data_IF_011494687895
#
_entry.id   IF_011494687895
#
_cell.length_a   1.000
_cell.length_b   1.000
_cell.length_c   1.000
_cell.angle_alpha   90.00
_cell.angle_beta   90.00
_cell.angle_gamma   90.00
#
_symmetry.space_group_name_H-M   'P 1'
#
loop_
_entity.id
_entity.type
_entity.pdbx_description
1 polymer ?
#
# COMPACT_ATOMS: atom_id res chain seq x y z
N UNK A 1 9.66 3.42 21.68
CA UNK A 1 10.68 3.01 22.29
C UNK A 1 10.51 2.93 23.77
N UNK A 2 9.71 1.52 24.36
CA UNK A 2 9.47 1.69 25.57
C UNK A 2 10.32 0.63 26.58
N UNK A 3 11.16 1.21 27.02
CA UNK A 3 12.04 0.68 28.02
C UNK A 3 11.58 0.25 29.10
N UNK A 4 11.18 -0.82 30.14
CA UNK A 4 11.70 -2.42 29.49
C UNK A 4 11.50 -3.06 28.73
N UNK A 5 12.82 -3.88 27.94
CA UNK A 5 12.22 -4.71 26.90
C UNK A 5 12.12 -6.09 27.78
N UNK A 6 10.98 -6.53 27.84
CA UNK A 6 10.81 -8.02 28.04
C UNK A 6 9.50 -8.33 29.04
N UNK A 7 8.66 -7.52 28.96
CA UNK A 7 7.34 -7.64 29.36
C UNK A 7 6.54 -6.58 28.73
N UNK A 8 6.03 -7.37 27.60
CA UNK A 8 5.18 -6.69 27.06
C UNK A 8 3.36 -6.38 27.85
N UNK A 9 3.30 -4.98 28.15
CA UNK A 9 2.44 -4.80 28.64
C UNK A 9 0.93 -5.01 27.79
N UNK A 10 0.66 -6.73 26.93
CA UNK A 10 -0.49 -6.96 26.26
C UNK A 10 -1.18 -5.92 26.06
N UNK A 11 -2.15 -6.27 27.49
CA UNK A 11 -3.67 -5.32 27.71
C UNK A 11 -3.30 -3.70 27.65
N UNK A 12 -2.09 -3.04 27.88
CA UNK A 12 -2.02 -1.34 27.44
C UNK A 12 -1.83 -1.26 26.54
N UNK A 13 -0.78 -1.89 25.55
CA UNK A 13 -1.23 -1.88 24.11
C UNK A 13 -2.46 -2.23 23.13
N UNK A 14 -2.93 -2.88 23.97
CA UNK A 14 -4.65 -3.54 23.18
C UNK A 14 -5.05 -2.27 23.32
N UNK A 15 -5.26 -1.75 24.85
CA UNK A 15 -6.23 -0.20 24.85
C UNK A 15 -6.07 0.73 23.96
N UNK A 16 -4.97 0.77 23.96
CA UNK A 16 -4.23 2.02 23.20
C UNK A 16 -4.47 2.09 21.80
N UNK A 17 -4.32 0.65 21.89
CA UNK A 17 -4.57 0.33 19.63
C UNK A 17 -6.43 0.99 19.85
N UNK A 18 -7.51 0.23 20.93
CA UNK A 18 -8.72 0.08 20.89
C UNK A 18 -8.71 1.46 21.01
N UNK A 19 -8.47 2.57 21.28
CA UNK A 19 -8.46 4.12 22.00
C UNK A 19 -7.94 4.76 20.81
N UNK A 20 -7.29 4.84 19.98
CA UNK A 20 -6.49 4.89 19.00
C UNK A 20 -7.72 4.69 17.36
N UNK A 21 -7.73 3.14 17.69
CA UNK A 21 -9.36 2.75 16.49
C UNK A 21 -10.27 3.65 17.10
N UNK A 22 -10.81 4.13 18.22
CA UNK A 22 -11.94 4.58 18.50
C UNK A 22 -12.26 6.07 17.90
N UNK A 23 -10.99 6.86 18.24
CA UNK A 23 -10.57 8.56 17.54
C UNK A 23 -10.54 8.54 15.99
N UNK A 24 -9.96 7.83 15.60
CA UNK A 24 -9.94 7.35 13.99
C UNK A 24 -11.53 6.93 13.47
N UNK A 25 -12.17 6.19 14.08
CA UNK A 25 -13.07 6.13 13.30
C UNK A 25 -14.21 7.25 13.58
N UNK A 26 -14.05 8.00 14.86
CA UNK A 26 -14.73 8.94 15.20
C UNK A 26 -14.47 9.93 14.63
N UNK A 27 -13.38 10.44 14.30
CA UNK A 27 -12.74 11.59 12.81
C UNK A 27 -13.01 11.41 11.80
N UNK A 28 -13.25 10.01 11.15
CA UNK A 28 -13.91 9.69 9.68
C UNK A 28 -14.59 9.72 9.56
N UNK A 29 -15.87 9.65 10.87
CA UNK A 29 -17.46 9.90 10.69
C UNK A 29 -17.79 11.29 10.79
N UNK A 30 -16.58 12.05 11.29
CA UNK A 30 -16.96 13.92 11.26
C UNK A 30 -16.54 14.06 10.01
N UNK A 31 -15.47 13.82 9.69
CA UNK A 31 -15.36 14.01 8.13
C UNK A 31 -16.30 13.76 7.01
N UNK A 32 -16.86 12.41 7.17
CA UNK A 32 -17.73 11.96 6.08
C UNK A 32 -19.12 12.83 6.35
N UNK A 33 -19.71 13.76 7.42
CA UNK A 33 -21.13 14.21 7.84
C UNK A 33 -20.48 15.67 7.19
N UNK A 34 -18.98 15.93 7.45
CA UNK A 34 -18.42 17.32 6.93
C UNK A 34 -18.75 17.64 5.58
N UNK A 35 -18.35 16.71 5.11
CA UNK A 35 -18.34 16.33 2.87
C UNK A 35 -19.85 16.12 2.78
N UNK A 36 -20.63 15.80 3.47
CA UNK A 36 -21.57 15.36 3.30
C UNK A 36 -22.63 16.35 3.31
N UNK A 37 -22.00 17.47 3.73
CA UNK A 37 -22.89 18.40 3.56
C UNK A 37 -23.20 19.68 2.44
N UNK A 38 -22.28 19.35 1.91
CA UNK A 38 -21.66 20.12 0.42
C UNK A 38 -22.58 19.72 -1.04
N UNK A 39 -23.56 18.54 -0.61
CA UNK A 39 -24.61 18.23 -1.40
C UNK A 39 -23.89 17.97 -2.83
N UNK A 40 -22.86 16.94 -2.50
CA UNK A 40 -22.16 16.31 -3.46
C UNK A 40 -22.77 15.92 -5.07
N UNK A 41 -23.08 15.67 -6.31
CA UNK A 41 -23.40 14.57 -7.15
C UNK A 41 -23.97 13.36 -6.55
N UNK A 42 -24.78 12.67 -6.79
CA UNK A 42 -24.74 11.26 -6.33
C UNK A 42 -24.17 10.31 -6.53
N UNK A 43 -23.71 10.24 -7.97
CA UNK A 43 -22.44 9.33 -7.61
C UNK A 43 -20.88 9.38 -7.23
N UNK A 44 -20.66 10.81 -6.78
CA UNK A 44 -19.62 11.46 -5.98
C UNK A 44 -19.69 11.21 -4.36
N UNK A 45 -20.46 11.43 -3.94
CA UNK A 45 -21.02 11.06 -2.97
C UNK A 45 -21.45 9.28 -2.35
N UNK A 46 -21.86 8.72 -3.03
CA UNK A 46 -21.62 7.05 -3.30
C UNK A 46 -20.12 6.63 -3.46
N UNK A 47 -19.43 7.31 -4.37
CA UNK A 47 -17.59 7.15 -4.07
C UNK A 47 -17.09 7.33 -3.04
N UNK A 48 -16.71 8.47 -2.40
CA UNK A 48 -16.39 9.14 -1.51
C UNK A 48 -17.16 8.23 -0.21
N UNK A 49 -18.34 7.63 -0.03
CA UNK A 49 -18.84 6.92 1.13
C UNK A 49 -18.27 5.77 1.08
N UNK A 50 -17.70 5.00 -0.12
CA UNK A 50 -17.06 3.85 -0.16
C UNK A 50 -15.66 3.67 -0.39
N UNK A 51 -14.84 4.85 -0.44
CA UNK A 51 -13.76 4.98 -0.42
C UNK A 51 -13.47 5.10 1.34
N UNK A 52 -14.11 6.11 1.76
CA UNK A 52 -14.29 6.44 3.47
C UNK A 52 -14.43 5.00 3.92
N UNK A 53 -15.38 4.36 3.47
CA UNK A 53 -15.68 3.03 4.38
C UNK A 53 -14.08 2.25 4.35
N UNK A 54 -13.85 2.08 2.80
CA UNK A 54 -12.41 1.27 2.26
C UNK A 54 -11.26 1.72 2.96
N UNK A 55 -11.14 3.07 3.71
CA UNK A 55 -10.18 3.29 3.99
C UNK A 55 -9.70 2.98 5.92
N UNK A 56 -11.26 3.28 6.23
CA UNK A 56 -11.28 3.06 7.56
C UNK A 56 -11.19 1.08 7.83
N UNK A 57 -11.30 0.35 7.07
CA UNK A 57 -11.20 -1.08 7.25
C UNK A 57 -9.71 -1.54 6.90
N UNK A 58 -9.05 -0.83 5.61
CA UNK A 58 -7.99 -0.59 5.52
C UNK A 58 -7.00 -0.59 6.34
N UNK A 59 -6.99 0.37 7.17
CA UNK A 59 -6.34 1.42 8.59
C UNK A 59 -6.67 0.02 9.60
N UNK A 60 -8.06 -0.14 9.95
CA UNK A 60 -8.23 -1.20 11.37
C UNK A 60 -6.95 -2.57 11.08
N UNK A 61 -7.55 -3.18 9.58
CA UNK A 61 -7.30 -4.31 8.81
C UNK A 61 -5.21 -4.28 9.31
N UNK A 62 -5.02 -2.59 8.67
CA UNK A 62 -3.48 -2.59 8.87
C UNK A 62 -2.75 -2.92 10.81
N UNK A 63 -3.54 -1.85 11.71
CA UNK A 63 -3.56 -1.97 13.21
C UNK A 63 -3.68 -3.38 13.56
N UNK A 64 -4.62 -4.21 13.00
CA UNK A 64 -4.64 -5.51 13.61
C UNK A 64 -3.38 -6.31 13.35
N UNK A 65 -3.19 -6.51 12.33
CA UNK A 65 -1.78 -6.99 11.33
C UNK A 65 -0.78 -6.43 12.30
N UNK A 66 -0.64 -5.22 12.27
CA UNK A 66 0.62 -4.75 13.04
C UNK A 66 0.66 -5.14 14.49
N UNK A 67 -0.34 -5.20 15.38
CA UNK A 67 -0.08 -5.89 16.53
C UNK A 67 0.06 -7.40 16.65
N UNK A 68 -0.31 -8.38 15.72
CA UNK A 68 -0.40 -9.92 15.80
C UNK A 68 1.39 -9.78 15.08
N UNK A 69 1.28 -8.74 14.34
CA UNK A 69 2.80 -8.60 13.28
C UNK A 69 4.35 -8.78 14.46
N UNK A 70 3.91 -7.73 14.70
CA UNK A 70 5.27 -7.83 15.89
C UNK A 70 5.53 -8.96 17.39
N UNK A 71 4.12 -9.56 17.42
CA UNK A 71 4.73 -10.78 17.96
C UNK A 71 5.58 -11.84 16.98
N UNK A 72 5.35 -12.41 16.00
CA UNK A 72 5.52 -13.24 14.53
C UNK A 72 7.58 -12.44 14.40
N UNK A 73 7.22 -10.85 14.06
CA UNK A 73 8.63 -10.97 14.08
C UNK A 73 9.41 -10.92 14.84
N UNK A 74 9.30 -10.49 16.10
CA UNK A 74 10.03 -10.45 16.94
C UNK A 74 10.43 -11.89 17.73
N UNK A 75 10.17 -13.12 16.92
CA UNK A 75 10.47 -14.20 17.51
C UNK A 75 11.52 -14.81 15.95
N UNK A 76 11.11 -14.18 14.60
CA UNK A 76 12.11 -13.84 13.71
C UNK A 76 12.87 -13.01 13.61
N UNK A 77 13.32 -12.04 14.24
CA UNK A 77 14.37 -11.47 14.41
C UNK A 77 15.17 -11.74 15.68
N UNK A 78 14.73 -12.46 16.74
CA UNK A 78 15.88 -13.78 17.58
C UNK A 78 16.56 -14.03 16.83
N UNK A 79 15.43 -15.14 15.86
CA UNK A 79 16.68 -16.15 14.95
C UNK A 79 17.52 -15.47 14.19
N UNK A 80 16.83 -14.37 13.67
CA UNK A 80 17.69 -13.79 12.80
C UNK A 80 19.17 -12.98 13.28
N UNK A 81 19.15 -12.90 14.22
CA UNK A 81 20.23 -12.34 15.42
C UNK A 81 21.23 -13.55 15.66
N UNK A 82 20.50 -14.68 15.56
CA UNK A 82 21.46 -15.74 16.04
C UNK A 82 21.96 -16.03 14.52
N UNK A 83 21.65 -15.86 13.42
CA UNK A 83 22.26 -16.11 12.13
C UNK A 83 23.13 -14.72 12.04
N UNK A 84 22.65 -13.73 12.49
CA UNK A 84 23.90 -12.70 12.59
C UNK A 84 24.72 -12.36 12.92
N UNK A 85 25.33 -13.27 14.31
CA UNK A 85 26.17 -13.59 15.21
C UNK A 85 26.93 -14.86 14.59
N UNK A 86 26.42 -15.52 13.85
CA UNK A 86 27.23 -16.43 13.25
C UNK A 86 27.80 -16.01 12.09
N UNK A 87 27.15 -15.03 11.47
CA UNK A 87 27.85 -14.19 9.90
C UNK A 87 28.96 -13.29 10.28
N UNK A 88 28.72 -12.86 11.19
CA UNK A 88 29.81 -11.75 11.80
C UNK A 88 31.04 -12.11 12.50
N UNK A 89 31.06 -13.42 12.81
CA UNK A 89 32.20 -14.64 13.67
C UNK A 89 33.11 -15.07 12.21
N UNK A 90 32.44 -14.86 10.97
CA UNK A 90 32.42 -15.26 9.67
C UNK A 90 33.47 -14.31 8.89
N UNK A 91 33.15 -12.63 9.94
CA UNK A 91 34.11 -11.54 9.00
C UNK A 91 33.38 -10.73 8.29
N UNK A 92 31.88 -10.49 7.75
CA UNK A 92 31.06 -9.99 7.32
C UNK A 92 30.62 -8.90 8.05
N UNK A 93 31.43 -7.88 7.26
CA UNK A 93 30.65 -6.06 8.01
C UNK A 93 29.52 -6.14 7.03
N UNK A 94 28.39 -5.69 7.90
CA UNK A 94 27.22 -5.06 7.08
C UNK A 94 26.99 -3.63 7.19
N UNK A 95 26.88 -3.75 6.08
CA UNK A 95 26.45 -1.59 5.28
C UNK A 95 25.51 -1.44 5.83
N UNK A 96 25.17 -0.59 6.93
CA UNK A 96 23.76 -0.01 7.86
C UNK A 96 23.84 0.88 6.68
N UNK A 97 24.85 1.83 6.67
CA UNK A 97 24.11 3.47 6.14
C UNK A 97 23.42 3.42 4.75
N UNK A 98 23.65 1.81 3.78
CA UNK A 98 22.41 2.36 2.69
C UNK A 98 20.63 2.06 3.23
N UNK A 99 21.09 1.22 4.13
CA UNK A 99 19.68 1.00 4.74
C UNK A 99 19.00 2.13 5.75
N UNK A 100 20.38 3.03 6.37
CA UNK A 100 19.69 4.01 7.06
C UNK A 100 19.17 5.55 6.42
N UNK A 101 20.13 5.08 4.88
CA UNK A 101 20.37 6.81 4.43
C UNK A 101 18.49 6.77 3.72
N UNK A 102 18.13 5.17 3.06
CA UNK A 102 16.92 4.88 2.33
C UNK A 102 15.88 5.30 3.88
N UNK A 103 16.30 5.26 4.60
CA UNK A 103 15.24 5.28 6.41
C UNK A 103 14.96 6.62 6.12
N UNK A 104 15.85 7.35 6.17
CA UNK A 104 15.64 9.05 6.43
C UNK A 104 15.31 9.78 5.31
N UNK A 105 15.37 9.18 4.12
CA UNK A 105 14.88 10.12 2.53
C UNK A 105 12.92 9.65 2.79
N UNK A 106 13.04 8.19 3.20
CA UNK A 106 11.47 8.12 3.35
C UNK A 106 10.26 8.86 4.27
N UNK A 107 11.45 9.14 5.25
CA UNK A 107 11.08 9.73 6.92
C UNK A 107 10.56 11.69 5.94
N UNK A 108 11.63 12.09 5.29
CA UNK A 108 11.77 13.15 5.06
C UNK A 108 10.56 13.46 4.31
N UNK A 109 10.23 12.72 3.33
CA UNK A 109 8.68 12.68 1.45
C UNK A 109 7.73 12.48 2.74
N UNK A 110 7.53 11.49 3.59
CA UNK A 110 6.44 11.47 4.41
C UNK A 110 6.07 13.23 5.38
N UNK A 111 7.40 13.94 5.86
CA UNK A 111 6.92 14.85 6.25
C UNK A 111 6.48 16.04 5.15
N UNK A 112 7.10 15.67 4.65
CA UNK A 112 6.78 16.67 3.39
C UNK A 112 5.46 16.91 2.97
N UNK A 113 5.02 15.75 2.50
CA UNK A 113 3.53 14.48 2.47
C UNK A 113 2.55 15.33 3.10
N UNK A 114 3.14 15.07 4.74
CA UNK A 114 1.90 15.40 5.87
C UNK A 114 1.75 17.26 5.79
N UNK A 115 2.91 17.77 5.33
CA UNK A 115 3.45 19.24 5.81
C UNK A 115 2.15 19.41 4.37
N UNK A 116 2.20 19.18 3.44
CA UNK A 116 1.98 19.65 2.08
C UNK A 116 0.06 19.35 2.48
N UNK A 117 -0.32 18.71 2.79
CA UNK A 117 -1.64 17.79 2.99
C UNK A 117 -2.30 18.83 4.11
N UNK A 118 -1.58 18.71 5.09
CA UNK A 118 -1.91 20.26 6.37
C UNK A 118 -2.39 21.50 5.48
N UNK A 119 -1.18 22.05 4.83
CA UNK A 119 -1.19 23.36 4.05
C UNK A 119 -2.91 23.50 3.86
N UNK A 120 -3.03 22.02 2.57
CA UNK A 120 -4.26 22.42 1.75
C UNK A 120 -5.72 21.87 2.63
N UNK A 121 -5.77 20.87 3.71
CA UNK A 121 -6.70 21.01 4.42
C UNK A 121 -7.49 22.19 5.61
N UNK A 122 -6.08 23.34 5.64
CA UNK A 122 -6.28 24.45 6.02
C UNK A 122 -7.17 25.36 5.47
N UNK A 123 -6.48 25.42 4.27
CA UNK A 123 -6.93 26.51 2.98
C UNK A 123 -8.30 25.76 2.97
N UNK A 124 -8.81 24.21 2.34
CA UNK A 124 -10.15 23.85 2.16
C UNK A 124 -10.79 24.40 3.70
N UNK A 125 -10.39 24.49 4.88
CA UNK A 125 -11.36 25.02 5.74
C UNK A 125 -11.94 26.14 5.99
N UNK A 126 -11.28 26.78 5.42
CA UNK A 126 -10.88 28.38 5.71
C UNK A 126 -11.88 28.95 4.52
N UNK A 127 -11.33 28.26 3.23
CA UNK A 127 -12.93 28.76 2.69
C UNK A 127 -13.96 28.00 2.58
N UNK A 128 -14.26 27.12 3.58
CA UNK A 128 -15.50 26.37 4.05
C UNK A 128 -16.72 27.28 4.90
N UNK A 129 -15.86 27.97 5.38
CA UNK A 129 -15.97 29.19 6.95
C UNK A 129 -16.11 27.53 7.96
N UNK A 130 -15.68 26.60 7.93
CA UNK A 130 -15.57 25.12 8.64
C UNK A 130 -14.96 25.79 10.32
N UNK A 131 -15.82 25.26 11.07
CA UNK A 131 -15.48 25.69 12.20
C UNK A 131 -13.59 24.72 12.99
N UNK A 132 -12.89 25.70 13.11
CA UNK A 132 -11.47 25.28 13.66
C UNK A 132 -11.60 23.71 14.07
N UNK A 133 -12.25 23.15 14.84
CA UNK A 133 -12.23 22.27 15.58
C UNK A 133 -12.32 21.12 14.57
N UNK A 134 -13.72 20.92 13.52
CA UNK A 134 -14.20 20.18 12.74
C UNK A 134 -12.34 19.81 11.65
N UNK A 135 -11.55 21.25 11.16
CA UNK A 135 -10.58 20.87 10.52
C UNK A 135 -9.67 20.53 10.99
N UNK A 136 -9.44 20.38 12.48
CA UNK A 136 -8.81 20.28 13.35
C UNK A 136 -8.45 18.43 13.42
N UNK A 137 -10.40 18.25 13.28
CA UNK A 137 -10.38 16.62 13.60
C UNK A 137 -9.83 15.84 11.82
N UNK A 138 -10.17 16.81 10.91
CA UNK A 138 -9.94 16.22 9.51
C UNK A 138 -8.10 16.26 9.52
N UNK A 139 -7.78 16.81 9.98
CA UNK A 139 -5.83 16.76 10.08
C UNK A 139 -5.89 15.43 10.15
N UNK A 140 -6.59 15.30 12.05
CA UNK A 140 -6.08 14.19 12.77
C UNK A 140 -5.83 13.19 11.94
N UNK A 141 -7.42 12.54 11.37
CA UNK A 141 -8.10 11.77 10.08
C UNK A 141 -6.96 11.24 9.35
N UNK A 142 -6.09 12.13 9.09
CA UNK A 142 -5.52 11.76 7.41
C UNK A 142 -4.39 11.95 8.06
N UNK A 143 -3.51 12.56 9.10
CA UNK A 143 -2.15 12.80 9.18
C UNK A 143 -2.23 11.13 9.93
N UNK A 144 -2.86 10.57 10.65
CA UNK A 144 -2.84 9.55 11.51
C UNK A 144 -3.44 8.03 10.52
N UNK A 145 -3.97 8.26 9.59
CA UNK A 145 -4.11 6.99 8.47
C UNK A 145 -2.98 6.93 7.71
N UNK A 146 -2.33 7.87 7.33
CA UNK A 146 -1.31 8.04 6.72
C UNK A 146 -0.15 7.43 7.13
N UNK A 147 0.28 8.51 8.62
CA UNK A 147 1.15 7.89 9.06
C UNK A 147 1.42 6.35 9.97
N UNK A 148 0.18 5.58 10.02
CA UNK A 148 -0.18 3.90 10.48
C UNK A 148 0.70 3.44 9.08
N UNK A 149 -0.11 3.67 7.79
CA UNK A 149 0.09 3.43 6.60
C UNK A 149 1.70 3.19 5.82
N UNK A 150 2.73 4.43 6.42
CA UNK A 150 3.67 5.00 6.48
C UNK A 150 4.76 3.51 6.86
N UNK A 151 4.67 3.51 8.66
CA UNK A 151 5.22 2.91 9.68
C UNK A 151 5.14 1.34 9.34
N UNK A 152 4.15 0.94 8.54
CA UNK A 152 3.69 -0.47 8.39
C UNK A 152 4.45 -0.76 7.03
N UNK A 153 4.34 -0.21 6.30
CA UNK A 153 5.08 -0.21 4.72
C UNK A 153 6.88 -0.33 4.88
N UNK A 154 6.96 0.85 6.04
CA UNK A 154 8.38 1.19 6.46
C UNK A 154 9.11 -0.05 7.22
N UNK A 155 8.45 -0.63 7.87
CA UNK A 155 9.25 -1.53 8.86
C UNK A 155 9.09 -2.97 8.08
N UNK A 156 7.97 -3.21 6.94
CA UNK A 156 8.22 -4.11 6.06
C UNK A 156 9.18 -4.29 4.94
N UNK A 157 9.37 -3.03 4.67
CA UNK A 157 10.22 -2.84 3.27
C UNK A 157 11.53 -3.13 4.53
N UNK A 158 12.09 -2.36 5.23
CA UNK A 158 13.24 -2.37 6.25
C UNK A 158 13.35 -4.09 6.44
N UNK A 159 12.81 -4.84 7.05
CA UNK A 159 12.80 -6.22 7.03
C UNK A 159 13.08 -6.86 5.86
N UNK A 160 12.65 -6.55 4.45
CA UNK A 160 12.83 -7.33 3.40
C UNK A 160 14.10 -6.73 2.97
N UNK A 161 14.73 -5.76 2.92
CA UNK A 161 15.92 -5.41 2.36
C UNK A 161 17.09 -6.10 3.54
N UNK A 162 16.81 -5.90 4.74
CA UNK A 162 17.23 -6.69 5.71
C UNK A 162 17.70 -8.34 5.50
N UNK A 163 16.33 -9.45 4.70
CA UNK A 163 16.84 -10.25 4.77
C UNK A 163 17.65 -10.24 3.27
N UNK A 164 17.23 -9.51 2.72
CA UNK A 164 17.87 -9.16 1.06
C UNK A 164 19.86 -9.34 1.00
N UNK A 165 19.99 -8.35 2.34
CA UNK A 165 21.60 -8.27 2.46
C UNK A 165 22.15 -9.67 3.12
N UNK A 166 21.32 -10.04 3.94
CA UNK A 166 21.90 -11.49 4.48
C UNK A 166 21.79 -12.64 3.54
N UNK A 167 20.75 -12.84 2.62
CA UNK A 167 20.80 -13.97 1.37
C UNK A 167 22.25 -13.71 0.81
N UNK A 168 22.19 -12.34 -0.13
CA UNK A 168 23.61 -11.88 -0.76
C UNK A 168 24.54 -12.07 0.08
N UNK A 169 24.74 -11.71 1.18
CA UNK A 169 25.95 -11.88 2.31
C UNK A 169 26.24 -13.74 2.28
N UNK A 170 24.71 -14.80 2.28
CA UNK A 170 25.22 -16.22 2.75
C UNK A 170 25.66 -16.30 1.09
N UNK A 171 25.61 -16.12 0.22
CA UNK A 171 25.61 -16.49 -0.97
C UNK A 171 27.15 -16.43 -1.77
N UNK A 172 27.39 -15.33 -0.65
CA UNK A 172 28.89 -15.03 -1.29
C UNK A 172 29.78 -15.74 -0.24
N UNK A 173 29.59 -15.96 0.76
CA UNK A 173 30.45 -16.50 1.85
C UNK A 173 30.21 -18.34 1.58
N UNK A 174 29.48 -19.10 1.13
CA UNK A 174 28.91 -19.85 0.55
C UNK A 174 30.11 -20.71 -0.63
N UNK A 175 29.63 -19.16 -1.75
CA UNK A 175 30.43 -19.90 -2.81
C UNK A 175 31.83 -19.31 -2.73
N UNK A 176 32.61 -18.66 -1.82
CA UNK A 176 34.22 -18.29 -1.37
C UNK A 176 34.63 -19.78 -0.70
N UNK A 177 33.34 -20.76 0.11
CA UNK A 177 34.16 -21.44 0.72
C UNK A 177 33.88 -23.15 -0.37
N UNK A 178 33.19 -22.75 -1.63
CA UNK A 178 32.99 -23.59 -2.60
C UNK A 178 34.84 -23.97 -3.20
N UNK A 179 35.07 -22.53 -3.66
CA UNK A 179 36.45 -22.09 -4.19
C UNK A 179 37.44 -22.33 -3.33
N UNK A 180 37.32 -22.35 -2.27
CA UNK A 180 38.87 -22.81 -1.35
C UNK A 180 38.92 -23.99 -1.12
N UNK A 181 37.19 -24.83 -1.19
CA UNK A 181 37.32 -26.32 -1.33
C UNK A 181 38.47 -27.09 -2.38
N UNK A 182 37.91 -26.46 -3.97
CA UNK A 182 38.64 -26.68 -5.01
C UNK A 182 39.87 -26.35 -5.06
N UNK A 183 40.01 -25.07 -4.47
CA UNK A 183 42.04 -25.19 -4.58
C UNK A 183 42.84 -25.87 -3.42
N UNK A 184 42.56 -26.04 -2.39
CA UNK A 184 43.27 -27.03 -1.57
C UNK A 184 43.54 -28.13 -1.93
N UNK A 185 42.93 -28.80 -2.89
CA UNK A 185 43.58 -30.01 -3.39
C UNK A 185 42.96 -31.55 -2.61
N UNK A 186 41.72 -31.38 -3.32
CA UNK A 186 42.01 -33.49 -3.79
C UNK A 186 41.02 -33.20 -5.29
N UNK A 187 41.73 -33.66 -6.32
CA UNK A 187 41.94 -34.54 -7.85
C UNK A 187 40.41 -35.51 -6.94
N UNK A 188 39.85 -35.70 -6.48
CA UNK A 188 38.17 -36.19 -6.74
C UNK A 188 37.73 -35.86 -8.33
N UNK A 189 38.25 -37.02 -8.93
CA UNK A 189 37.96 -37.16 -10.20
C UNK A 189 35.89 -36.89 -9.92
N UNK A 190 35.41 -35.87 -10.04
CA UNK A 190 33.99 -34.99 -9.92
C UNK A 190 33.88 -35.15 -11.49
N UNK A 191 33.11 -35.89 -11.97
CA UNK A 191 32.58 -36.14 -13.85
C UNK A 191 31.77 -34.72 -13.73
N UNK A 192 32.49 -33.76 -15.22
CA UNK A 192 32.17 -32.78 -15.36
C UNK A 192 30.74 -32.57 -15.54
N UNK A 193 30.48 -31.45 -15.01
CA UNK A 193 28.86 -31.42 -14.99
C UNK A 193 28.93 -30.26 -15.93
N UNK A 194 28.11 -30.15 -16.84
CA UNK A 194 28.21 -29.18 -18.30
C UNK A 194 26.56 -29.25 -18.57
N UNK A 195 25.55 -29.46 -17.60
CA UNK A 195 24.46 -28.99 -18.79
C UNK A 195 24.02 -28.27 -17.88
N UNK A 196 23.79 -27.77 -16.40
CA UNK A 196 23.41 -26.45 -15.77
C UNK A 196 23.52 -25.10 -16.36
N UNK A 197 23.94 -25.00 -17.40
CA UNK A 197 24.06 -23.47 -17.92
C UNK A 197 22.62 -23.24 -18.84
N UNK A 198 22.30 -24.20 -19.19
CA UNK A 198 21.08 -24.58 -20.03
C UNK A 198 19.77 -24.55 -19.24
N UNK A 199 19.21 -24.92 -18.18
CA UNK A 199 17.97 -24.86 -18.17
C UNK A 199 17.92 -23.40 -16.86
N UNK A 200 19.17 -22.67 -16.68
CA UNK A 200 18.53 -21.04 -16.19
C UNK A 200 18.05 -20.25 -16.98
N UNK A 201 18.33 -20.25 -18.63
CA UNK A 201 18.25 -18.91 -19.36
C UNK A 201 17.06 -19.51 -20.50
N UNK A 202 16.16 -20.80 -20.47
CA UNK A 202 15.26 -20.97 -21.29
C UNK A 202 13.81 -20.49 -20.50
N UNK A 203 13.48 -19.84 -19.46
CA UNK A 203 12.09 -19.76 -18.91
C UNK A 203 11.44 -18.42 -18.78
N UNK A 204 12.61 -17.18 -19.08
CA UNK A 204 11.97 -15.89 -18.85
C UNK A 204 11.55 -16.04 -20.24
N UNK A 205 10.76 -16.54 -21.13
CA UNK A 205 9.08 -15.73 -22.04
C UNK A 205 8.79 -14.69 -21.52
N UNK A 206 8.77 -13.38 -22.05
CA UNK A 206 8.07 -12.26 -21.34
C UNK A 206 6.49 -12.72 -21.84
N UNK A 207 5.89 -12.82 -21.17
CA UNK A 207 4.34 -13.03 -21.26
C UNK A 207 3.30 -11.46 -21.22
N UNK A 208 3.78 -11.15 -22.14
CA UNK A 208 2.84 -9.78 -22.52
C UNK A 208 1.67 -10.62 -22.83
N UNK A 209 0.81 -9.70 -21.88
CA UNK A 209 -0.48 -9.96 -21.45
C UNK A 209 -0.87 -8.79 -22.44
N UNK A 210 -1.48 -9.53 -23.68
CA UNK A 210 -2.01 -8.11 -24.51
C UNK A 210 -3.40 -8.32 -24.47
N UNK A 211 -3.90 -6.88 -23.54
CA UNK A 211 -5.26 -6.20 -23.21
C UNK A 211 -5.53 -5.93 -24.64
N UNK A 212 -6.37 -7.09 -24.84
CA UNK A 212 -7.37 -6.92 -26.35
C UNK A 212 -8.40 -5.86 -26.02
N UNK A 213 -8.09 -4.01 -26.33
CA UNK A 213 -9.64 -3.17 -25.80
C UNK A 213 -10.11 -3.15 -27.31
N UNK A 214 -11.02 -4.06 -26.58
CA UNK A 214 -12.54 -4.09 -27.95
C UNK A 214 -13.31 -2.79 -27.82
N UNK A 215 -13.04 -1.85 -29.15
CA UNK A 215 -13.41 -0.61 -29.16
C UNK A 215 -14.98 -0.96 -30.21
N UNK A 216 -15.89 -1.06 -29.80
CA UNK A 216 -17.10 -0.94 -30.25
C UNK A 216 -18.28 -0.47 -29.82
N UNK A 217 -18.32 0.99 -29.79
CA UNK A 217 -19.72 2.11 -29.16
C UNK A 217 -20.14 2.79 -30.62
N UNK A 218 -20.80 2.46 -31.20
CA UNK A 218 -21.23 3.63 -32.51
C UNK A 218 -21.63 4.57 -32.10
N UNK A 219 -22.05 5.58 -32.54
CA UNK A 219 -22.53 6.72 -32.38
C UNK A 219 -24.06 6.69 -32.86
N UNK A 220 -25.13 6.45 -31.70
CA UNK A 220 -26.52 7.07 -32.41
C UNK A 220 -27.23 7.85 -31.29
N UNK A 221 -26.80 9.55 -30.93
CA UNK A 221 -27.56 10.21 -30.61
C UNK A 221 -28.56 10.76 -31.16
N UNK A 222 -29.91 10.50 -30.93
CA UNK A 222 -31.26 11.29 -31.12
C UNK A 222 -31.21 12.35 -30.37
N UNK A 223 -31.68 13.52 -31.14
CA UNK A 223 -32.34 14.92 -30.33
C UNK A 223 -33.18 14.72 -29.91
N UNK A 224 -32.78 14.96 -28.51
CA UNK A 224 -34.03 15.57 -27.37
C UNK A 224 -34.71 16.82 -27.32
N UNK A 225 -36.41 16.82 -27.69
CA UNK A 225 -37.08 17.50 -27.73
C UNK A 225 -37.19 18.49 -26.47
N UNK A 226 -37.26 19.98 -26.43
CA UNK A 226 -37.40 20.46 -25.43
C UNK A 226 -38.51 20.83 -25.05
N UNK A 227 -39.29 20.30 -24.00
CA UNK A 227 -40.97 21.42 -23.44
C UNK A 227 -40.61 22.29 -22.86
N UNK A 228 -41.19 23.18 -23.68
CA UNK A 228 -40.94 24.59 -23.05
C UNK A 228 -43.01 24.93 -22.63
N UNK A 229 -42.69 24.98 -21.11
CA UNK A 229 -43.87 25.14 -20.82
C UNK A 229 -43.86 26.83 -20.35
N UNK A 230 -44.61 28.02 -20.70
CA UNK A 230 -44.85 29.05 -19.99
C UNK A 230 -45.68 29.66 -19.26
N UNK A 231 -46.02 29.79 -18.36
CA UNK A 231 -46.98 30.51 -17.61
C UNK A 231 -46.85 31.89 -17.40
N UNK A 232 -47.92 32.82 -18.55
CA UNK A 232 -48.11 34.27 -18.39
C UNK A 232 -48.43 34.52 -16.81
N UNK A 233 -47.39 35.02 -16.04
CA UNK A 233 -47.83 35.65 -14.89
C UNK A 233 -47.77 37.14 -15.07
N UNK A 234 -47.96 38.15 -14.95
CA UNK A 234 -47.98 39.18 -15.32
C UNK A 234 -47.69 40.38 -14.27
N UNK A 235 -46.44 40.10 -13.46
CA UNK A 235 -46.05 41.24 -12.07
C UNK A 235 -45.26 41.91 -12.32
N UNK A 236 -45.69 43.31 -12.10
CA UNK A 236 -44.90 44.61 -11.97
C UNK A 236 -43.56 44.15 -12.81
N UNK A 237 -42.97 44.60 -13.18
CA UNK A 237 -41.83 44.61 -14.34
C UNK A 237 -40.37 44.66 -14.21
N UNK A 238 -40.21 46.44 -13.12
CA UNK A 238 -39.42 46.93 -12.68
C UNK A 238 -38.76 46.74 -11.61
N UNK A 239 -39.59 46.05 -10.25
CA UNK A 239 -38.62 45.09 -8.86
C UNK A 239 -37.96 44.26 -9.42
N UNK A 240 -38.89 43.44 -9.68
CA UNK A 240 -38.15 41.99 -10.41
C UNK A 240 -36.60 41.69 -10.91
N UNK A 241 -36.60 42.31 -11.76
CA UNK A 241 -35.06 42.79 -12.84
C UNK A 241 -33.79 42.74 -11.92
N UNK A 242 -34.06 43.41 -10.70
CA UNK A 242 -33.02 43.53 -9.62
C UNK A 242 -32.03 42.80 -8.78
N UNK A 243 -33.49 42.06 -8.07
CA UNK A 243 -33.72 40.77 -7.77
C UNK A 243 -33.09 39.63 -8.50
N UNK A 244 -33.40 39.26 -9.51
CA UNK A 244 -32.62 38.18 -10.53
C UNK A 244 -31.40 38.24 -10.61
N UNK A 245 -30.55 39.61 -10.89
CA UNK A 245 -29.15 39.90 -11.13
C UNK A 245 -28.65 39.50 -9.87
N UNK A 246 -29.44 39.38 -8.61
CA UNK A 246 -28.39 39.72 -7.52
C UNK A 246 -28.14 38.46 -7.28
N UNK A 247 -29.23 37.59 -7.28
CA UNK A 247 -29.38 35.83 -6.82
C UNK A 247 -28.78 35.49 -7.84
N UNK A 248 -28.85 35.58 -9.20
CA UNK A 248 -27.69 35.13 -10.05
C UNK A 248 -26.29 35.30 -10.26
N UNK A 249 -25.83 36.19 -9.57
CA UNK A 249 -24.36 37.14 -9.44
C UNK A 249 -24.02 35.66 -8.14
N UNK A 250 -25.11 35.95 -6.89
CA UNK A 250 -24.47 34.79 -5.93
C UNK A 250 -24.44 33.21 -6.38
N UNK A 251 -25.41 32.82 -7.05
CA UNK A 251 -25.33 31.82 -7.87
C UNK A 251 -24.32 31.16 -8.48
N UNK A 252 -23.46 32.10 -9.29
CA UNK A 252 -22.29 31.99 -9.70
C UNK A 252 -21.24 32.02 -8.88
N UNK A 253 -21.13 32.90 -7.85
CA UNK A 253 -20.32 32.41 -6.98
C UNK A 253 -20.03 31.57 -6.17
N UNK A 254 -21.52 30.98 -5.68
CA UNK A 254 -21.68 29.71 -5.30
C UNK A 254 -21.32 28.37 -5.92
N UNK A 255 -21.29 28.37 -7.12
CA UNK A 255 -20.60 27.77 -8.32
C UNK A 255 -19.76 27.42 -8.60
N UNK A 256 -18.55 28.75 -8.59
CA UNK A 256 -17.05 29.14 -8.64
C UNK A 256 -16.39 28.09 -7.31
N UNK A 257 -17.07 28.46 -5.98
CA UNK A 257 -16.46 28.07 -4.75
C UNK A 257 -17.17 26.34 -4.68
N UNK A 258 -18.33 26.08 -5.12
CA UNK A 258 -18.48 24.59 -5.01
C UNK A 258 -17.34 23.69 -6.01
N UNK A 259 -17.39 24.37 -7.19
CA UNK A 259 -16.67 23.58 -8.35
C UNK A 259 -14.98 23.52 -7.89
N UNK A 260 -13.98 24.53 -7.20
CA UNK A 260 -13.02 25.07 -6.37
C UNK A 260 -12.91 23.50 -5.50
N UNK A 261 -13.63 22.95 -4.44
CA UNK A 261 -14.09 22.43 -3.62
C UNK A 261 -13.92 21.08 -4.15
N UNK A 262 -14.83 20.88 -4.89
CA UNK A 262 -14.68 19.38 -5.35
C UNK A 262 -13.68 18.85 -6.41
N UNK A 263 -13.21 20.03 -6.77
CA UNK A 263 -11.84 19.68 -7.93
C UNK A 263 -10.81 19.57 -6.57
N UNK A 264 -10.53 20.07 -5.62
CA UNK A 264 -9.41 19.58 -4.84
C UNK A 264 -10.25 18.07 -3.72
N UNK A 265 -11.11 17.79 -3.66
CA UNK A 265 -11.49 16.70 -2.64
C UNK A 265 -11.03 15.10 -3.93
N UNK A 266 -11.39 15.81 -4.81
CA UNK A 266 -11.03 14.56 -6.01
C UNK A 266 -9.11 14.77 -6.30
N UNK A 267 -8.90 15.50 -6.03
CA UNK A 267 -7.68 15.42 -6.36
C UNK A 267 -6.51 14.76 -4.76
N UNK A 268 -7.26 15.31 -3.74
CA UNK A 268 -6.70 14.85 -2.68
C UNK A 268 -6.86 13.02 -2.44
N UNK A 269 -7.78 12.62 -2.76
CA UNK A 269 -8.41 11.16 -3.25
C UNK A 269 -7.29 10.92 -4.23
N UNK A 270 -6.72 11.19 -5.09
CA UNK A 270 -6.24 10.72 -6.38
C UNK A 270 -5.00 10.52 -5.82
N UNK A 271 -4.36 11.18 -5.12
CA UNK A 271 -2.88 11.53 -4.69
C UNK A 271 -2.48 10.69 -3.48
N UNK A 272 -4.06 10.45 -2.66
CA UNK A 272 -3.66 9.41 -1.44
C UNK A 272 -4.20 7.71 -2.82
N UNK A 273 -4.53 7.41 -3.27
CA UNK A 273 -4.59 6.68 -3.96
C UNK A 273 -3.53 5.95 -4.72
N UNK A 274 -2.90 7.21 -5.40
CA UNK A 274 -1.19 6.86 -5.66
C UNK A 274 -0.29 6.52 -5.03
N UNK A 275 -0.30 7.00 -4.19
CA UNK A 275 0.30 6.66 -2.60
C UNK A 275 0.21 5.02 -2.03
N UNK A 276 -0.67 4.51 -2.21
CA UNK A 276 -1.35 3.39 -2.16
C UNK A 276 -0.26 2.23 -3.05
N UNK A 277 -0.51 2.77 -3.84
CA UNK A 277 -0.25 2.03 -5.48
C UNK A 277 1.40 2.10 -5.31
N UNK A 278 2.12 3.16 -5.21
CA UNK A 278 3.08 2.82 -5.04
C UNK A 278 3.84 1.98 -4.07
N UNK A 279 3.08 2.59 -2.69
CA UNK A 279 2.78 1.23 -1.30
C UNK A 279 3.40 -0.21 -2.22
N UNK A 280 2.25 -0.36 -2.37
CA UNK A 280 2.23 -2.03 -2.92
C UNK A 280 3.19 -2.08 -3.65
N UNK A 281 3.65 -1.50 -4.41
CA UNK A 281 4.80 -1.53 -5.83
C UNK A 281 6.21 -1.55 -5.41
N UNK A 282 6.74 -1.07 -4.18
CA UNK A 282 7.58 -1.07 -3.46
C UNK A 282 7.82 -2.37 -2.77
N UNK A 283 6.62 -2.09 -1.79
CA UNK A 283 6.51 -3.91 -1.51
C UNK A 283 6.83 -4.84 -2.15
N UNK A 284 6.16 -4.87 -3.39
CA UNK A 284 6.38 -6.05 -4.17
C UNK A 284 7.98 -6.27 -4.65
N UNK A 285 8.45 -5.62 -4.90
CA UNK A 285 9.72 -4.78 -5.66
C UNK A 285 10.49 -5.88 -4.58
N UNK A 286 10.40 -5.11 -3.06
CA UNK A 286 10.92 -5.42 -1.88
C UNK A 286 11.15 -7.35 -2.00
N UNK A 287 9.59 -7.61 -1.89
CA UNK A 287 9.67 -9.06 -1.88
C UNK A 287 10.30 -10.08 -3.19
N UNK A 288 9.92 -9.38 -4.13
CA UNK A 288 10.90 -9.60 -5.87
C UNK A 288 12.36 -10.10 -5.59
N UNK A 289 13.29 -9.21 -4.72
CA UNK A 289 14.61 -8.87 -4.88
C UNK A 289 15.10 -10.29 -3.80
N UNK A 290 14.37 -9.78 -2.32
CA UNK A 290 14.42 -10.96 -1.14
C UNK A 290 14.49 -12.16 -1.85
N UNK A 291 13.02 -12.75 -2.64
CA UNK A 291 13.00 -14.15 -2.70
C UNK A 291 14.17 -14.37 -3.98
N UNK A 292 14.64 -13.89 -4.67
CA UNK A 292 15.42 -13.54 -5.85
C UNK A 292 16.84 -14.59 -4.97
N UNK A 293 17.24 -13.39 -4.08
CA UNK A 293 18.45 -13.71 -3.34
C UNK A 293 18.24 -15.11 -2.77
N UNK A 294 16.99 -15.77 -2.11
CA UNK A 294 16.57 -16.39 -1.61
C UNK A 294 16.69 -18.11 -1.97
N UNK A 295 16.25 -17.46 -3.38
CA UNK A 295 16.55 -18.82 -4.89
C UNK A 295 18.04 -19.18 -4.28
N UNK A 296 18.92 -18.28 -4.89
CA UNK A 296 20.80 -18.65 -5.17
C UNK A 296 20.79 -18.81 -3.64
N UNK A 297 20.54 -18.57 -2.68
CA UNK A 297 20.89 -19.67 -1.40
C UNK A 297 20.44 -20.49 -1.50
N UNK A 298 19.32 -21.45 -1.79
CA UNK A 298 18.77 -22.28 -1.89
C UNK A 298 19.19 -23.49 -2.82
N UNK A 299 19.89 -22.65 -4.06
CA UNK A 299 20.77 -23.42 -5.19
C UNK A 299 21.94 -23.92 -4.64
N UNK A 300 22.81 -22.92 -4.34
CA UNK A 300 24.08 -23.22 -3.69
C UNK A 300 23.86 -24.14 -2.70
N UNK A 301 23.02 -23.76 -1.39
CA UNK A 301 23.05 -25.18 -0.55
C UNK A 301 22.70 -26.60 -1.23
N UNK A 302 22.09 -26.52 -2.48
CA UNK A 302 22.14 -27.73 -2.93
C UNK A 302 23.05 -28.51 -3.64
N UNK A 303 23.85 -27.42 -4.30
CA UNK A 303 24.81 -27.77 -4.89
C UNK A 303 25.91 -28.61 -4.25
N UNK A 304 26.01 -27.39 -2.62
CA UNK A 304 26.98 -28.08 -2.09
C UNK A 304 26.93 -29.23 -1.44
N UNK A 305 25.62 -29.90 -0.93
CA UNK A 305 24.93 -30.56 -0.15
C UNK A 305 24.45 -31.76 -0.91
N UNK A 306 24.11 -31.63 -1.98
CA UNK A 306 23.55 -32.74 -3.03
C UNK A 306 24.29 -34.08 -3.44
N UNK A 307 25.62 -33.58 -3.17
CA UNK A 307 26.95 -34.58 -3.09
C UNK A 307 27.40 -35.14 -2.11
N UNK A 308 26.80 -35.09 -0.89
CA UNK A 308 26.85 -35.44 0.46
C UNK A 308 26.32 -36.87 0.53
N UNK A 309 27.18 -38.40 1.19
CA UNK A 309 26.49 -39.07 1.06
C UNK A 309 25.75 -39.40 2.52
N UNK A 310 25.46 -38.52 3.11
CA UNK A 310 24.67 -38.37 4.88
C UNK A 310 23.39 -38.10 4.33
N UNK A 311 22.58 -39.17 4.34
CA UNK A 311 20.78 -38.93 4.10
C UNK A 311 20.49 -38.56 4.62
N UNK A 312 20.07 -38.60 6.17
CA UNK A 312 19.94 -37.82 7.06
C UNK A 312 19.91 -35.95 6.76
N UNK A 313 20.98 -35.45 6.26
CA UNK A 313 21.55 -34.27 6.43
C UNK A 313 20.94 -33.97 4.20
N UNK A 314 20.55 -34.81 3.25
CA UNK A 314 20.20 -34.61 2.33
C UNK A 314 18.57 -34.83 2.38
N UNK A 315 18.14 -35.70 3.36
CA UNK A 315 16.28 -35.63 3.60
C UNK A 315 15.89 -33.85 4.43
N UNK A 316 16.69 -33.77 5.43
CA UNK A 316 16.33 -32.37 5.67
C UNK A 316 16.34 -31.22 4.96
N UNK A 317 17.37 -30.90 3.97
CA UNK A 317 17.30 -30.02 3.03
C UNK A 317 16.58 -30.50 1.86
N UNK A 318 16.03 -31.18 1.97
CA UNK A 318 14.78 -31.67 0.31
C UNK A 318 13.59 -31.99 0.92
N UNK A 319 13.46 -32.42 2.45
CA UNK A 319 12.31 -32.25 2.41
C UNK A 319 11.21 -30.88 3.35
N UNK A 320 12.44 -30.05 3.38
CA UNK A 320 12.09 -28.81 3.96
C UNK A 320 12.51 -27.85 2.46
N UNK A 321 12.33 -28.27 1.60
CA UNK A 321 12.41 -26.95 0.44
C UNK A 321 12.58 -25.82 0.86
N UNK A 322 13.65 -24.66 0.90
CA UNK A 322 13.51 -23.12 1.19
C UNK A 322 12.17 -22.59 0.03
N UNK A 323 11.30 -23.38 -0.13
CA UNK A 323 10.72 -22.42 -0.90
C UNK A 323 10.01 -21.91 0.76
N UNK A 324 10.59 -20.42 0.33
CA UNK A 324 10.00 -19.31 1.11
C UNK A 324 8.66 -19.55 0.74
N UNK A 325 7.83 -20.55 1.63
CA UNK A 325 6.92 -19.88 2.78
C UNK A 325 7.25 -19.26 3.65
N UNK A 326 8.14 -18.37 3.57
CA UNK A 326 8.64 -17.11 4.12
C UNK A 326 7.36 -16.24 4.98
N UNK A 327 6.88 -17.16 5.89
CA UNK A 327 5.77 -16.59 6.58
C UNK A 327 4.21 -16.61 6.03
N UNK A 328 3.35 -17.10 6.98
CA UNK A 328 1.80 -16.78 7.00
C UNK A 328 1.64 -15.31 6.30
N UNK A 329 2.91 -14.60 5.93
CA UNK A 329 2.63 -13.28 5.03
C UNK A 329 2.40 -13.21 3.78
N UNK A 330 2.82 -14.53 3.10
CA UNK A 330 2.03 -14.81 2.00
C UNK A 330 0.22 -14.58 1.73
N UNK A 331 0.28 -15.64 2.65
CA UNK A 331 -0.98 -15.58 2.89
C UNK A 331 -1.92 -14.09 3.16
N UNK A 332 -1.42 -13.04 3.70
CA UNK A 332 -1.84 -12.11 3.46
C UNK A 332 -1.80 -11.18 2.38
N UNK A 333 -0.65 -11.39 1.53
CA UNK A 333 -0.88 -10.65 0.21
C UNK A 333 -1.70 -11.47 -0.72
N UNK A 334 -2.28 -13.13 -0.58
CA UNK A 334 -3.21 -13.00 -1.70
C UNK A 334 -4.73 -13.06 -0.80
N UNK A 335 -5.01 -12.73 0.53
CA UNK A 335 -5.77 -12.25 0.84
C UNK A 335 -5.96 -10.51 0.51
N UNK A 336 -5.76 -9.87 0.97
CA UNK A 336 -5.34 -8.28 0.22
C UNK A 336 -5.67 -8.68 -0.92
N UNK A 337 -4.73 -9.06 -2.06
CA UNK A 337 -4.62 -9.34 -3.65
C UNK A 337 -6.25 -9.55 -3.72
N UNK A 338 -6.93 -10.72 -3.12
CA UNK A 338 -8.63 -11.37 -3.67
C UNK A 338 -9.32 -10.55 -2.84
N UNK A 339 -9.30 -9.54 -1.65
CA UNK A 339 -9.88 -8.50 -1.31
C UNK A 339 -10.12 -6.96 -1.83
N UNK A 340 -8.72 -6.67 -2.86
CA UNK A 340 -8.84 -5.85 -3.80
C UNK A 340 -9.56 -5.90 -5.02
N UNK A 341 -9.56 -7.28 -5.60
CA UNK A 341 -10.29 -7.64 -6.48
C UNK A 341 -11.73 -8.00 -6.42
N UNK A 342 -12.26 -8.33 -5.31
CA UNK A 342 -13.59 -8.25 -4.55
C UNK A 342 -13.74 -6.70 -4.88
N UNK A 343 -12.90 -5.53 -4.48
CA UNK A 343 -13.62 -4.14 -4.40
C UNK A 343 -13.30 -3.70 -5.90
N UNK A 344 -12.61 -4.30 -6.78
CA UNK A 344 -12.45 -3.93 -7.77
C UNK A 344 -13.94 -4.01 -8.68
N UNK A 345 -14.75 -5.62 -8.45
CA UNK A 345 -15.70 -5.69 -8.85
C UNK A 345 -16.81 -4.97 -8.30
N UNK A 346 -16.86 -4.48 -6.77
CA UNK A 346 -17.81 -4.18 -6.25
C UNK A 346 -17.47 -2.44 -7.00
N UNK A 347 -16.93 -1.59 -7.09
CA UNK A 347 -16.32 -0.59 -7.53
C UNK A 347 -16.84 -0.59 -9.05
N UNK A 348 -16.67 -1.29 -10.14
CA UNK A 348 -17.12 -1.65 -11.57
C UNK A 348 -19.34 -1.92 -11.28
N UNK A 349 -19.50 -2.84 -10.54
CA UNK A 349 -20.93 -2.88 -10.50
C UNK A 349 -21.63 -1.54 -9.71
N UNK A 350 -20.76 -0.81 -8.97
CA UNK A 350 -21.59 0.62 -8.35
C UNK A 350 -21.68 1.57 -9.34
N UNK A 351 -20.93 1.37 -10.61
CA UNK A 351 -20.76 2.58 -11.52
C UNK A 351 -21.53 2.36 -12.79
N UNK A 352 -21.94 0.69 -13.24
CA UNK A 352 -22.73 0.68 -13.77
C UNK A 352 -24.21 0.49 -13.14
N UNK A 353 -24.77 0.67 -11.82
CA UNK A 353 -25.89 0.80 -10.99
C UNK A 353 -25.98 2.28 -11.49
N UNK A 354 -24.89 3.19 -10.87
CA UNK A 354 -25.35 4.50 -10.77
C UNK A 354 -25.39 5.14 -12.71
N UNK A 355 -24.83 4.42 -13.73
CA UNK A 355 -25.34 4.82 -14.97
C UNK A 355 -26.47 4.47 -15.39
N UNK A 356 -27.22 3.64 -14.65
CA UNK A 356 -28.19 3.30 -14.56
C UNK A 356 -29.36 4.02 -14.33
N UNK A 357 -29.36 4.34 -13.00
CA UNK A 357 -30.15 5.38 -12.17
C UNK A 357 -30.02 6.99 -13.10
N UNK A 358 -28.86 7.04 -13.68
CA UNK A 358 -29.07 8.63 -14.43
C UNK A 358 -29.57 9.19 -15.48
N UNK A 359 -30.04 7.47 -16.11
CA UNK A 359 -30.45 6.94 -17.09
C UNK A 359 -32.25 7.49 -16.90
N UNK A 360 -32.46 7.37 -15.69
CA UNK A 360 -33.98 7.30 -15.69
C UNK A 360 -34.52 8.57 -15.20
#
# INVERSE_FOLDING_TARGET
>A
MEYPRGKLRTVLSLIYLLLLLSVFCTSAYIKYNYYFQFNLPNLEQVLYQIFTFLNIFVTACKMILGYFYTKTVNECYRKLAQIDETLQQLGSMFNYAEIYLLSIGAVIIWFLYVFCSAIVIIMDGRESEADLAITILILIWEIYGSAVSLVIAFEFSIFMRYLQTRFKLANDLLRESVAVSTTEGKKLDVPATEDYNEIMDSKQGPNIISIKVSSQLGPNQKPIQRFTFSPKINYDHKMSEKHTLIANDQLKQWQVVINGGLTFVMFAETILGSAYMLEIILIKLACKHATNEGKKTSAIIHEIYGCCPDIDIRNEVTQNPIEFSTFDIFLHYQILSSCLKSMTIYIVIMIEMSNYLGSS
#
